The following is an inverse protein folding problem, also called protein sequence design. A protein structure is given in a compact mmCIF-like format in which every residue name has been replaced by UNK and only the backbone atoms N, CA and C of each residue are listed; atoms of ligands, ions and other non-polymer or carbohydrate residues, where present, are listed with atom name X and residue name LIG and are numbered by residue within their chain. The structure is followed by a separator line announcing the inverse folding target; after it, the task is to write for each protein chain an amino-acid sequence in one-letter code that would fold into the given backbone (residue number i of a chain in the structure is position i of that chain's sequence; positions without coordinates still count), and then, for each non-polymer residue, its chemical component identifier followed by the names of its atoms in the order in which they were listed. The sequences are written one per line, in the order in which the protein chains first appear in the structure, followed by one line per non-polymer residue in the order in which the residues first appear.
data_IF_884203163679
#
_entry.id   IF_884203163679
#
_cell.length_a   1.000
_cell.length_b   1.000
_cell.length_c   1.000
_cell.angle_alpha   90.00
_cell.angle_beta   90.00
_cell.angle_gamma   90.00
#
_symmetry.space_group_name_H-M   'P 1'
#
loop_
_entity.id
_entity.type
_entity.pdbx_description
1 polymer ?
#
# COMPACT_ATOMS: atom_id res chain seq x y z
N UNK A 1 -16.13 -0.38 -2.05
CA UNK A 1 -17.69 -0.57 -1.31
C UNK A 1 -18.66 -0.98 -2.59
N UNK A 2 -19.07 0.15 -3.51
CA UNK A 2 -20.47 -0.25 -4.69
C UNK A 2 -19.93 -1.48 -5.47
N UNK A 3 -18.76 -1.49 -5.87
CA UNK A 3 -17.93 -2.43 -7.17
C UNK A 3 -18.98 -4.21 -6.88
N UNK A 4 -18.99 -4.91 -5.52
CA UNK A 4 -19.54 -5.25 -5.17
C UNK A 4 -20.89 -5.57 -5.23
N UNK A 5 -21.29 -4.52 -4.67
CA UNK A 5 -23.73 -4.51 -5.24
C UNK A 5 -23.68 -4.63 -6.57
N UNK A 6 -22.92 -3.56 -7.44
CA UNK A 6 -23.08 -3.53 -8.68
C UNK A 6 -22.84 -5.00 -9.69
N UNK A 7 -21.65 -5.89 -8.78
CA UNK A 7 -21.85 -7.00 -9.34
C UNK A 7 -22.74 -8.12 -9.35
N UNK A 8 -23.38 -8.14 -8.11
CA UNK A 8 -24.33 -9.48 -7.62
C UNK A 8 -25.82 -8.77 -8.40
N UNK A 9 -25.87 -7.39 -8.61
CA UNK A 9 -27.03 -6.69 -9.24
C UNK A 9 -27.36 -6.81 -11.06
N UNK A 10 -26.25 -6.79 -11.25
CA UNK A 10 -26.01 -6.82 -12.99
C UNK A 10 -24.78 -7.32 -13.72
N UNK A 11 -23.73 -8.07 -12.47
CA UNK A 11 -22.95 -8.46 -13.48
C UNK A 11 -21.48 -7.60 -13.20
N UNK A 12 -19.68 -8.48 -13.54
CA UNK A 12 -18.89 -7.76 -13.89
C UNK A 12 -19.19 -6.95 -15.07
N UNK A 13 -19.56 -6.97 -16.33
CA UNK A 13 -19.67 -5.97 -17.27
C UNK A 13 -20.06 -4.45 -17.00
N UNK A 14 -21.23 -4.32 -16.27
CA UNK A 14 -22.35 -3.38 -15.42
C UNK A 14 -21.21 -3.17 -14.54
N UNK A 15 -20.39 -3.07 -14.06
CA UNK A 15 -19.27 -2.57 -12.61
C UNK A 15 -18.12 -1.93 -13.90
N UNK A 16 -17.78 -2.66 -15.11
CA UNK A 16 -16.73 -2.09 -15.93
C UNK A 16 -17.42 -0.82 -16.49
N UNK A 17 -18.49 -0.74 -16.91
CA UNK A 17 -19.14 0.42 -17.79
C UNK A 17 -19.19 1.61 -16.43
N UNK A 18 -20.37 1.46 -15.49
CA UNK A 18 -20.38 2.02 -14.27
C UNK A 18 -18.99 3.00 -13.78
N UNK A 19 -18.01 1.98 -13.59
CA UNK A 19 -16.79 3.02 -13.95
C UNK A 19 -16.08 3.37 -14.77
N UNK A 20 -15.91 3.24 -15.81
CA UNK A 20 -15.73 4.08 -16.74
C UNK A 20 -16.22 5.17 -17.07
N UNK A 21 -17.54 5.37 -17.40
CA UNK A 21 -18.61 6.44 -17.60
C UNK A 21 -18.18 7.38 -16.40
N UNK A 22 -18.24 7.17 -14.76
CA UNK A 22 -17.58 7.96 -13.94
C UNK A 22 -16.18 8.50 -14.44
N UNK A 23 -15.21 7.46 -14.23
CA UNK A 23 -13.75 8.13 -14.60
C UNK A 23 -13.87 9.07 -16.17
N UNK A 24 -14.83 9.04 -16.89
CA UNK A 24 -14.41 9.83 -18.30
C UNK A 24 -15.68 10.84 -18.15
N UNK A 25 -16.64 11.15 -17.07
CA UNK A 25 -17.01 12.16 -16.37
C UNK A 25 -16.22 13.50 -15.84
N UNK A 26 -15.58 12.08 -14.71
CA UNK A 26 -14.33 13.07 -13.84
C UNK A 26 -13.50 13.83 -14.78
N UNK A 27 -13.08 13.05 -15.38
CA UNK A 27 -12.17 13.78 -16.71
C UNK A 27 -12.77 14.88 -17.63
N UNK A 28 -13.97 14.58 -18.08
CA UNK A 28 -14.12 15.85 -18.75
C UNK A 28 -14.64 17.19 -18.06
N UNK A 29 -15.05 16.94 -16.39
CA UNK A 29 -14.61 17.91 -15.65
C UNK A 29 -13.40 18.06 -15.33
N UNK A 30 -12.53 17.74 -15.58
CA UNK A 30 -11.35 18.06 -14.92
C UNK A 30 -10.64 19.00 -16.17
N UNK A 31 -11.07 18.24 -17.20
CA UNK A 31 -10.77 19.38 -18.39
C UNK A 31 -11.27 20.57 -18.30
N UNK A 32 -12.48 20.97 -18.05
CA UNK A 32 -13.41 21.76 -18.24
C UNK A 32 -13.02 22.97 -17.44
N UNK A 33 -12.97 22.44 -15.87
CA UNK A 33 -12.89 23.36 -14.84
C UNK A 33 -11.08 23.83 -14.07
N UNK A 34 -10.47 22.65 -14.63
CA UNK A 34 -9.02 23.04 -14.10
C UNK A 34 -8.67 23.79 -15.20
N UNK A 35 -7.81 25.43 -13.73
CA UNK A 35 -7.03 26.29 -14.98
C UNK A 35 -5.79 25.18 -15.15
N UNK A 36 -4.82 25.79 -16.04
CA UNK A 36 -3.37 26.19 -16.45
C UNK A 36 -2.76 26.30 -15.02
N UNK A 37 -1.45 25.30 -14.32
CA UNK A 37 -0.68 25.56 -13.82
C UNK A 37 -0.24 26.82 -13.49
N UNK A 38 -0.15 27.57 -12.17
CA UNK A 38 0.85 28.92 -12.44
C UNK A 38 2.28 28.68 -12.70
N UNK A 39 2.81 27.73 -12.48
CA UNK A 39 3.88 27.53 -12.89
C UNK A 39 4.48 26.86 -14.57
N UNK A 40 3.15 26.46 -15.17
CA UNK A 40 3.45 26.38 -16.13
C UNK A 40 3.36 28.03 -17.43
N UNK A 41 2.32 28.78 -17.01
CA UNK A 41 1.92 29.90 -17.75
C UNK A 41 3.29 30.58 -17.10
N UNK A 42 4.26 31.03 -16.07
CA UNK A 42 5.16 31.24 -15.80
C UNK A 42 6.59 31.10 -16.53
N UNK A 43 6.66 29.64 -16.67
CA UNK A 43 7.52 28.87 -17.91
C UNK A 43 7.16 28.91 -19.08
N UNK A 44 5.95 29.27 -19.32
CA UNK A 44 6.11 29.95 -20.68
C UNK A 44 6.27 31.24 -20.58
N UNK A 45 6.10 32.18 -20.37
CA UNK A 45 6.20 33.40 -20.28
C UNK A 45 7.57 33.68 -20.42
N UNK A 46 8.83 32.67 -19.34
CA UNK A 46 10.02 32.75 -19.34
C UNK A 46 11.14 32.41 -20.17
N UNK A 47 10.27 31.30 -21.18
CA UNK A 47 10.77 31.02 -22.23
C UNK A 47 11.43 29.99 -21.93
N UNK A 48 11.40 29.29 -21.04
CA UNK A 48 12.42 28.35 -19.90
C UNK A 48 11.76 26.87 -20.59
N UNK A 49 12.92 26.05 -21.60
CA UNK A 49 12.25 25.13 -22.28
C UNK A 49 11.78 23.82 -21.09
N UNK A 50 11.09 23.39 -21.55
CA UNK A 50 10.62 21.94 -20.04
C UNK A 50 11.76 21.12 -20.01
N UNK A 51 12.22 21.31 -19.07
CA UNK A 51 13.41 20.01 -18.56
C UNK A 51 12.96 18.77 -19.43
N UNK A 52 13.95 18.34 -20.07
CA UNK A 52 14.03 16.95 -20.74
C UNK A 52 13.60 16.04 -19.92
N UNK A 53 12.99 15.10 -21.01
CA UNK A 53 12.95 13.65 -19.74
C UNK A 53 13.92 13.25 -19.26
N UNK A 54 15.48 12.93 -19.78
CA UNK A 54 16.75 12.87 -19.59
C UNK A 54 17.27 13.60 -18.01
N UNK A 55 17.25 14.92 -18.42
CA UNK A 55 17.48 15.41 -17.16
C UNK A 55 16.27 14.74 -16.05
N UNK A 56 15.11 14.66 -16.00
CA UNK A 56 13.62 14.19 -14.96
C UNK A 56 14.28 12.99 -14.42
N UNK A 57 14.95 12.51 -15.22
CA UNK A 57 15.76 10.94 -14.96
C UNK A 57 16.84 10.86 -14.02
N UNK A 58 17.63 11.98 -14.15
CA UNK A 58 19.10 12.61 -13.73
C UNK A 58 18.92 11.79 -12.43
N UNK A 59 17.53 11.97 -11.37
CA UNK A 59 18.09 11.97 -10.32
C UNK A 59 17.92 10.50 -9.67
N UNK A 60 17.45 9.26 -10.46
CA UNK A 60 17.38 7.79 -10.85
C UNK A 60 18.62 7.70 -10.29
N UNK A 61 19.79 8.05 -10.97
CA UNK A 61 21.38 7.74 -11.10
C UNK A 61 21.86 7.76 -9.77
N UNK A 62 20.94 8.13 -8.83
CA UNK A 62 21.53 7.83 -7.10
C UNK A 62 20.87 7.15 -6.77
N UNK A 63 21.86 6.28 -5.78
CA UNK A 63 21.45 4.80 -5.20
C UNK A 63 20.19 5.66 -4.11
N UNK A 64 20.61 6.46 -3.36
CA UNK A 64 19.42 6.94 -2.44
C UNK A 64 18.08 6.85 -3.05
N UNK A 65 17.56 7.13 -3.92
CA UNK A 65 16.51 7.38 -4.35
C UNK A 65 16.21 6.04 -5.29
N UNK A 66 16.84 5.21 -5.65
CA UNK A 66 16.35 3.32 -5.18
C UNK A 66 16.21 2.92 -4.24
N UNK A 67 16.91 3.15 -2.87
CA UNK A 67 16.40 3.17 -1.32
C UNK A 67 14.94 3.04 -1.14
N UNK A 68 14.64 4.39 -1.55
CA UNK A 68 13.36 4.81 -1.07
C UNK A 68 12.73 4.66 -2.12
N UNK A 69 12.37 4.26 -3.20
CA UNK A 69 11.54 3.19 -3.81
C UNK A 69 11.31 1.68 -3.76
N UNK A 70 12.45 1.27 -2.92
CA UNK A 70 12.31 -0.12 -2.04
C UNK A 70 11.62 -0.30 -1.31
N UNK A 71 11.69 0.83 -0.47
CA UNK A 71 10.79 1.41 0.86
C UNK A 71 9.54 1.49 0.19
N UNK A 72 9.16 2.39 -1.12
CA UNK A 72 7.45 2.38 -1.12
C UNK A 72 7.24 1.61 -1.59
N UNK A 73 8.22 0.03 -2.26
CA UNK A 73 7.39 -0.93 -2.95
C UNK A 73 7.26 -2.10 -2.00
N UNK A 74 7.96 -2.29 -1.14
CA UNK A 74 7.59 -2.90 -0.12
C UNK A 74 6.33 -2.33 1.21
N UNK A 75 6.25 -1.18 1.31
CA UNK A 75 5.19 -0.52 2.27
C UNK A 75 3.93 -0.58 1.14
N UNK A 76 3.93 0.04 0.00
CA UNK A 76 2.51 0.12 -0.82
C UNK A 76 2.23 -0.99 -1.29
N UNK A 77 3.55 -1.09 -2.28
CA UNK A 77 2.81 -3.27 -3.07
C UNK A 77 3.00 -4.02 -2.22
N UNK A 78 3.43 -4.40 -0.71
CA UNK A 78 2.98 -5.43 -0.02
C UNK A 78 1.65 -5.03 0.48
N UNK A 79 1.71 -3.61 0.85
CA UNK A 79 0.01 -3.82 1.21
C UNK A 79 -1.09 -3.69 0.53
N UNK A 80 -0.46 -3.45 -1.32
CA UNK A 80 -1.72 -3.97 -1.80
C UNK A 80 -1.99 -5.25 -2.63
N UNK A 81 -0.70 -6.05 -2.41
CA UNK A 81 -0.76 -7.76 -2.49
C UNK A 81 -1.49 -8.29 -1.60
N UNK A 82 -1.20 -7.95 -0.15
CA UNK A 82 -1.71 -8.53 1.13
C UNK A 82 -3.58 -8.09 0.97
N UNK A 83 -3.88 -6.88 0.62
CA UNK A 83 -5.25 -6.45 0.39
C UNK A 83 -6.27 -7.56 -0.63
N UNK A 84 -5.49 -7.59 -1.54
CA UNK A 84 -5.72 -8.45 -3.09
C UNK A 84 -5.87 -10.01 -2.56
N UNK A 85 -5.26 -10.76 -1.50
CA UNK A 85 -4.52 -11.83 -1.43
C UNK A 85 -5.75 -12.11 0.21
N UNK A 86 -5.75 -11.27 0.57
CA UNK A 86 -6.26 -11.30 1.84
C UNK A 86 -7.72 -12.30 2.11
N UNK A 87 -8.81 -11.98 0.90
CA UNK A 87 -9.76 -12.39 0.75
C UNK A 87 -9.62 -13.75 0.61
N UNK A 88 -8.93 -13.93 -0.44
CA UNK A 88 -9.07 -15.53 -1.02
C UNK A 88 -7.90 -16.39 -0.10
N UNK A 89 -7.39 -16.28 0.82
CA UNK A 89 -6.26 -16.68 1.78
C UNK A 89 -7.27 -16.87 3.21
N UNK A 90 -8.16 -16.49 3.53
CA UNK A 90 -9.19 -16.44 4.69
C UNK A 90 -10.31 -17.18 4.22
N UNK A 91 -10.64 -17.31 2.92
CA UNK A 91 -11.81 -18.55 2.31
C UNK A 91 -10.83 -20.02 2.20
N UNK A 92 -9.72 -19.78 1.75
CA UNK A 92 -9.18 -21.28 1.34
C UNK A 92 -8.70 -21.81 3.10
N UNK A 93 -7.68 -21.11 3.37
CA UNK A 93 -7.21 -21.61 4.68
C UNK A 93 -8.05 -21.65 5.60
N UNK A 94 -8.89 -20.85 6.01
CA UNK A 94 -9.78 -20.60 7.35
C UNK A 94 -11.17 -21.35 7.18
N UNK A 95 -11.29 -21.17 6.24
CA UNK A 95 -12.77 -22.21 5.36
C UNK A 95 -14.36 -20.60 5.56
N UNK A 96 -13.61 -19.52 5.52
CA UNK A 96 -14.75 -18.60 5.96
C UNK A 96 -15.64 -18.33 4.84
N UNK A 97 -16.95 -17.73 5.47
CA UNK A 97 -17.79 -17.05 4.12
C UNK A 97 -17.27 -15.84 3.31
N UNK A 98 -17.34 -16.32 1.68
CA UNK A 98 -16.79 -14.70 1.25
C UNK A 98 -17.32 -13.80 1.81
N UNK A 99 -18.20 -13.52 2.26
CA UNK A 99 -19.31 -12.44 2.73
C UNK A 99 -18.29 -11.61 3.78
N UNK A 100 -17.79 -12.30 4.63
CA UNK A 100 -16.86 -12.31 6.07
C UNK A 100 -15.87 -12.23 5.40
N UNK A 101 -14.80 -12.82 5.28
CA UNK A 101 -13.59 -12.32 4.52
C UNK A 101 -13.45 -11.61 3.58
N UNK A 102 -14.25 -10.86 2.53
CA UNK A 102 -14.90 -9.70 2.27
C UNK A 102 -14.71 -8.20 3.54
N UNK A 103 -15.56 -8.80 4.33
CA UNK A 103 -15.68 -7.77 5.32
C UNK A 103 -14.52 -7.58 6.14
N UNK A 104 -13.53 -8.49 6.45
CA UNK A 104 -12.34 -8.24 7.24
C UNK A 104 -11.18 -7.66 6.15
N UNK A 105 -11.07 -8.13 5.31
CA UNK A 105 -10.44 -7.33 4.09
C UNK A 105 -10.55 -5.64 3.86
N UNK A 106 -12.09 -5.39 4.03
CA UNK A 106 -12.76 -4.01 3.92
C UNK A 106 -11.73 -3.70 5.53
N UNK A 107 -12.00 -4.12 6.21
CA UNK A 107 -11.72 -3.70 7.64
C UNK A 107 -10.14 -3.40 7.83
N UNK A 108 -9.38 -4.23 6.88
CA UNK A 108 -8.01 -3.73 6.51
C UNK A 108 -7.54 -2.74 6.20
N UNK A 109 -8.33 -2.66 5.13
CA UNK A 109 -8.00 -1.51 4.00
C UNK A 109 -8.89 0.07 4.16
N UNK A 110 -9.38 0.39 5.05
CA UNK A 110 -10.24 1.70 5.57
C UNK A 110 -9.27 2.45 6.29
N UNK A 111 -9.06 1.50 7.73
CA UNK A 111 -8.76 2.60 8.89
C UNK A 111 -6.77 2.29 8.17
N UNK A 112 -6.42 1.77 7.30
CA UNK A 112 -5.12 2.03 6.69
C UNK A 112 -5.03 3.48 6.22
N UNK A 113 -6.21 3.63 5.29
CA UNK A 113 -6.55 4.58 4.51
C UNK A 113 -6.32 5.47 5.70
N UNK A 114 -6.96 5.90 7.02
CA UNK A 114 -7.02 7.00 7.84
C UNK A 114 -5.65 6.95 8.75
N UNK A 115 -5.37 6.25 8.69
CA UNK A 115 -3.64 6.05 9.43
C UNK A 115 -2.77 6.49 8.63
N UNK A 116 -2.49 7.65 7.23
CA UNK A 116 -1.51 7.53 6.88
C UNK A 116 -1.51 9.32 7.21
N UNK A 117 -2.86 9.56 7.86
CA UNK A 117 -2.67 10.71 8.29
C UNK A 117 -2.16 11.38 9.74
N UNK A 118 -2.56 10.21 10.66
CA UNK A 118 -1.46 9.88 11.91
C UNK A 118 0.55 9.09 11.56
N UNK A 119 0.22 8.91 10.38
CA UNK A 119 1.47 8.66 9.72
C UNK A 119 2.39 9.94 9.51
N UNK A 120 1.62 10.91 8.57
CA UNK A 120 2.01 11.65 8.60
C UNK A 120 2.17 12.74 9.30
N UNK A 121 1.23 12.89 10.90
CA UNK A 121 1.70 13.88 12.02
C UNK A 121 2.96 12.94 12.85
N UNK A 122 2.92 11.56 12.79
CA UNK A 122 4.04 11.11 13.48
C UNK A 122 5.46 11.29 12.91
N UNK A 123 5.40 11.34 11.48
CA UNK A 123 6.55 11.65 10.89
C UNK A 123 7.00 13.14 11.02
N UNK A 124 6.01 14.24 11.07
CA UNK A 124 6.11 15.24 11.64
C UNK A 124 7.05 15.31 13.25
N UNK A 125 6.75 14.87 14.09
CA UNK A 125 7.00 14.89 15.33
C UNK A 125 8.41 13.60 15.77
N UNK A 126 8.35 12.65 15.57
CA UNK A 126 9.60 12.04 15.63
C UNK A 126 10.82 11.69 14.38
N UNK A 127 10.34 12.27 13.36
CA UNK A 127 11.38 11.95 12.44
C UNK A 127 10.76 11.03 11.03
N UNK A 128 11.06 10.93 9.79
CA UNK A 128 10.40 10.04 8.93
C UNK A 128 11.28 8.86 9.10
N UNK A 129 12.54 9.02 9.19
CA UNK A 129 13.59 8.20 9.41
C UNK A 129 13.46 6.63 10.30
N UNK A 130 12.51 6.94 11.90
CA UNK A 130 12.39 6.44 13.05
C UNK A 130 11.26 5.59 12.27
N UNK A 131 10.24 6.38 12.17
CA UNK A 131 8.90 5.81 11.86
C UNK A 131 8.98 4.68 10.40
N UNK A 132 9.89 5.18 9.52
CA UNK A 132 10.21 3.76 8.56
C UNK A 132 11.46 2.72 9.29
N UNK A 133 12.06 3.33 10.51
CA UNK A 133 12.44 1.54 10.82
C UNK A 133 11.51 0.68 11.82
N UNK A 134 10.49 1.64 12.77
CA UNK A 134 9.46 0.91 12.86
C UNK A 134 8.74 -0.14 12.12
N UNK A 135 8.39 0.35 10.75
CA UNK A 135 7.50 -0.43 9.81
C UNK A 135 8.25 -0.97 9.53
N UNK A 136 9.57 -1.34 9.07
CA UNK A 136 10.27 -2.32 8.57
C UNK A 136 10.85 -3.51 9.93
N UNK A 137 10.32 -3.26 10.74
CA UNK A 137 10.80 -4.17 12.17
C UNK A 137 9.90 -4.49 12.38
N UNK A 138 8.96 -3.85 12.53
CA UNK A 138 7.51 -4.42 12.98
C UNK A 138 6.85 -5.32 11.90
N UNK A 139 6.95 -4.84 10.26
CA UNK A 139 6.20 -5.77 9.56
C UNK A 139 7.42 -6.85 9.35
N UNK A 140 8.68 -6.65 9.68
CA UNK A 140 9.55 -8.14 9.86
C UNK A 140 9.07 -9.10 10.78
N UNK A 141 8.72 -8.60 11.68
CA UNK A 141 8.26 -9.35 12.87
C UNK A 141 6.76 -10.41 12.49
N UNK A 142 5.69 -9.40 12.05
CA UNK A 142 4.23 -9.66 11.98
C UNK A 142 4.68 -10.65 10.53
N UNK A 143 5.30 -10.24 9.22
CA UNK A 143 5.57 -11.77 8.36
C UNK A 143 6.32 -12.39 8.68
N UNK A 144 7.39 -12.62 10.05
CA UNK A 144 7.76 -13.77 10.32
C UNK A 144 6.65 -14.25 10.74
N UNK A 145 5.49 -14.16 11.46
CA UNK A 145 4.99 -14.85 12.57
C UNK A 145 3.99 -15.29 11.23
N UNK A 146 3.34 -14.49 10.73
CA UNK A 146 2.11 -14.99 9.26
C UNK A 146 2.58 -16.13 8.34
N UNK A 147 4.02 -16.17 8.73
CA UNK A 147 5.00 -17.39 7.20
C UNK A 147 4.76 -18.52 7.69
N UNK A 148 3.98 -18.64 9.38
CA UNK A 148 3.93 -20.11 9.84
C UNK A 148 2.51 -20.27 9.84
N UNK A 149 1.96 -20.99 8.65
CA UNK A 149 0.68 -21.82 8.33
C UNK A 149 0.62 -22.82 9.29
N UNK A 150 -0.53 -23.20 9.47
CA UNK A 150 -1.34 -24.45 9.97
C UNK A 150 -0.15 -26.12 9.96
N UNK A 151 0.57 -26.01 10.50
CA UNK A 151 1.90 -26.74 10.48
C UNK A 151 1.99 -27.59 11.55
N UNK A 152 1.85 -29.14 11.24
CA UNK A 152 2.01 -30.31 11.72
C UNK A 152 3.35 -30.57 11.71
N UNK A 153 3.73 -30.35 12.71
CA UNK A 153 5.79 -31.24 12.91
C UNK A 153 5.58 -32.62 13.53
N UNK A 154 6.46 -33.37 12.84
CA UNK A 154 6.46 -34.69 13.59
C UNK A 154 7.82 -34.36 13.79
N UNK A 155 8.60 -34.87 15.02
CA UNK A 155 10.01 -35.16 15.63
C UNK A 155 10.22 -36.19 15.47
N UNK A 156 10.92 -36.89 14.84
CA UNK A 156 11.54 -38.43 15.26
C UNK A 156 12.30 -38.06 16.30
N UNK A 157 12.05 -38.41 17.59
CA UNK A 157 12.50 -38.62 18.84
C UNK A 157 12.96 -40.26 18.79
N UNK A 158 14.06 -40.16 19.50
CA UNK A 158 14.86 -41.61 20.22
C UNK A 158 13.75 -42.68 20.81
N UNK A 159 12.37 -41.85 21.58
CA UNK A 159 11.57 -42.65 22.27
C UNK A 159 10.18 -42.52 21.40
N UNK A 160 10.72 -41.74 20.34
CA UNK A 160 8.77 -42.07 19.44
C UNK A 160 9.03 -40.97 18.62
N UNK A 161 7.89 -40.65 17.54
CA UNK A 161 7.25 -39.71 17.20
C UNK A 161 6.70 -38.50 17.99
N UNK A 162 7.39 -37.31 18.34
CA UNK A 162 6.72 -36.43 18.80
C UNK A 162 6.06 -35.18 17.50
N UNK A 163 4.55 -35.44 17.70
CA UNK A 163 3.64 -34.67 16.76
C UNK A 163 3.03 -33.55 17.32
N UNK A 164 3.49 -32.30 17.21
CA UNK A 164 2.89 -30.98 17.36
C UNK A 164 2.53 -30.52 16.49
N UNK A 165 1.34 -29.57 16.85
CA UNK A 165 0.52 -29.02 15.93
C UNK A 165 0.68 -27.17 15.94
N UNK A 166 0.65 -26.27 15.30
CA UNK A 166 0.87 -25.27 15.42
C UNK A 166 0.01 -24.40 14.40
N UNK A 167 -1.09 -23.79 14.86
CA UNK A 167 -2.10 -22.93 14.25
C UNK A 167 -2.07 -22.05 14.31
N UNK A 168 -1.97 -20.69 13.56
CA UNK A 168 -2.46 -19.44 13.88
C UNK A 168 -4.06 -19.21 14.15
N UNK A 169 -4.85 -18.97 14.91
CA UNK A 169 -5.86 -18.91 14.92
C UNK A 169 -6.74 -17.28 14.22
N UNK A 170 -7.52 -17.18 13.62
CA UNK A 170 -8.17 -16.38 12.87
C UNK A 170 -8.03 -15.14 13.59
N UNK A 171 -8.51 -14.77 14.86
CA UNK A 171 -8.00 -13.82 15.29
C UNK A 171 -7.03 -13.15 15.56
N UNK A 172 -5.67 -14.04 16.11
CA UNK A 172 -4.54 -13.60 16.14
C UNK A 172 -3.80 -12.81 14.26
N UNK A 173 -3.86 -14.31 13.22
CA UNK A 173 -4.07 -13.64 11.99
C UNK A 173 -4.50 -11.92 11.83
N UNK A 174 -5.84 -11.63 12.03
CA UNK A 174 -6.75 -10.69 12.04
C UNK A 174 -6.13 -9.49 12.12
N UNK A 175 -5.84 -9.55 13.58
CA UNK A 175 -5.01 -8.68 14.13
C UNK A 175 -3.01 -8.34 13.73
N UNK A 176 -2.51 -9.44 13.92
CA UNK A 176 -1.27 -9.13 12.95
C UNK A 176 -1.64 -8.67 11.46
N UNK A 177 -2.57 -8.70 10.46
CA UNK A 177 -2.66 -8.43 9.61
C UNK A 177 -2.96 -7.13 9.38
N UNK A 178 -3.89 -6.38 10.38
CA UNK A 178 -4.42 -4.93 11.26
C UNK A 178 -2.95 -4.13 11.45
N UNK A 179 -2.12 -4.33 12.39
CA UNK A 179 -1.13 -3.92 12.58
C UNK A 179 0.11 -3.68 11.51
N UNK A 180 0.09 -4.85 10.82
CA UNK A 180 0.87 -4.70 9.66
C UNK A 180 0.54 -3.55 8.71
N UNK A 181 -0.92 -3.39 8.61
CA UNK A 181 -1.30 -2.64 7.42
C UNK A 181 -0.85 -1.05 7.99
N UNK A 182 -1.47 -1.12 9.63
CA UNK A 182 -1.56 -0.13 10.09
C UNK A 182 0.18 0.46 9.83
N UNK A 183 0.82 -0.10 10.49
CA UNK A 183 2.60 0.10 9.84
C UNK A 183 3.05 0.60 9.04
N UNK A 184 2.25 -0.35 7.52
CA UNK A 184 2.71 0.15 6.12
C UNK A 184 2.03 1.43 5.66
N UNK A 185 0.98 1.80 6.62
CA UNK A 185 -0.10 3.07 6.21
C UNK A 185 0.79 3.70 6.70
N UNK A 186 1.90 3.99 8.00
CA UNK A 186 2.88 5.14 8.32
C UNK A 186 3.53 4.84 7.56
N UNK A 187 4.65 4.07 6.96
CA UNK A 187 5.43 3.32 6.62
C UNK A 187 5.33 4.73 4.87
N UNK A 188 4.01 4.68 4.16
CA UNK A 188 3.73 5.14 2.93
C UNK A 188 3.99 6.77 3.20
N UNK A 189 3.55 7.29 4.17
CA UNK A 189 3.57 8.79 4.76
C UNK A 189 5.04 9.23 5.20
N UNK A 190 5.94 8.00 5.30
CA UNK A 190 6.96 8.51 6.23
C UNK A 190 8.15 8.89 4.63
N UNK A 191 8.21 7.51 3.72
CA UNK A 191 8.47 7.60 2.24
C UNK A 191 8.27 9.00 1.83
N UNK A 192 6.86 9.44 1.37
CA UNK A 192 6.49 11.01 0.82
C UNK A 192 7.03 11.88 1.30
N UNK A 193 7.27 11.97 2.92
CA UNK A 193 8.10 13.04 3.30
C UNK A 193 9.68 13.34 3.42
N UNK A 194 10.16 11.82 2.98
CA UNK A 194 11.67 12.16 2.56
C UNK A 194 11.75 12.94 1.58
N UNK A 195 11.12 12.49 0.22
CA UNK A 195 11.28 13.23 -0.86
C UNK A 195 11.76 14.43 -1.32
N UNK A 196 10.98 15.49 -0.68
CA UNK A 196 10.61 16.46 -1.09
C UNK A 196 11.95 17.16 0.16
N UNK A 197 12.32 16.93 1.19
CA UNK A 197 13.47 16.76 2.07
C UNK A 197 14.77 16.84 1.29
N UNK A 198 15.03 15.55 0.10
CA UNK A 198 16.36 15.29 -0.16
C UNK A 198 16.08 16.02 -1.83
N UNK A 199 14.92 15.81 -1.79
CA UNK A 199 15.16 16.58 -3.52
C UNK A 199 13.84 17.77 -3.98
N UNK A 200 14.18 18.73 -3.13
CA UNK A 200 13.03 19.79 -3.70
C UNK A 200 12.55 20.17 -4.81
N UNK A 201 13.59 20.38 -5.97
CA UNK A 201 13.74 20.49 -7.16
C UNK A 201 13.25 19.24 -8.03
N UNK A 202 13.68 17.98 -7.62
CA UNK A 202 12.44 16.93 -8.36
C UNK A 202 11.57 15.83 -7.45
N UNK A 203 10.81 16.57 -6.72
CA UNK A 203 9.60 16.38 -6.05
C UNK A 203 8.67 15.14 -7.00
N UNK A 204 8.32 15.47 -8.12
CA UNK A 204 7.50 14.75 -9.57
C UNK A 204 8.36 13.66 -9.60
N UNK A 205 9.71 13.48 -10.00
CA UNK A 205 10.22 12.93 -10.86
C UNK A 205 10.75 11.84 -9.96
N UNK A 206 11.23 11.90 -8.65
CA UNK A 206 11.43 10.87 -7.65
C UNK A 206 10.20 10.38 -7.15
N UNK A 207 9.11 10.90 -7.04
CA UNK A 207 7.83 10.72 -6.25
C UNK A 207 7.28 9.74 -7.09
N UNK A 208 7.18 9.76 -8.90
CA UNK A 208 6.83 8.85 -9.29
C UNK A 208 6.31 9.80 -10.44
N UNK A 209 7.29 9.60 -11.86
CA UNK A 209 6.72 9.40 -13.23
C UNK A 209 5.99 8.55 -13.46
#
# INVERSE_FOLDING_TARGET
LLAPLVMVASGWMMVAKLWAVGLAVTAILFYLFSKEDPSLEDRRRSGVKPMSFAEQMAPLKNLQVWRFSLYYFFVFGGFVALALWLPHYLVGAYGMDVGTAGMLAACYSIPASLFRVVGGWLSDRIGARRVMYWTLGVSVICTFILAYPDTRYIVKGIHGEISFHLAISVTLFTVLVFVLGFFMSLGKAAVYKHIPVYYPQHVGSVGGV
#
